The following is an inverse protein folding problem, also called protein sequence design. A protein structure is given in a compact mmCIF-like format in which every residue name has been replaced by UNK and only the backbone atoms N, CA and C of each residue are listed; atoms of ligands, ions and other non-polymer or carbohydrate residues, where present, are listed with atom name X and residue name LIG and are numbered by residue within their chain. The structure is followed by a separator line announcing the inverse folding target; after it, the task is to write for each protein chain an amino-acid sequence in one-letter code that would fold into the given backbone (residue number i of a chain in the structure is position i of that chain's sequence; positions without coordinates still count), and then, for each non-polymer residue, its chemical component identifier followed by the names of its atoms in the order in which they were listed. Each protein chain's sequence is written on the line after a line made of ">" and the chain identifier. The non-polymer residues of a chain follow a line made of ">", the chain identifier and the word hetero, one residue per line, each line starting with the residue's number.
data_IF_577944801371
#
_entry.id   IF_577944801371
#
_cell.length_a   1.000
_cell.length_b   1.000
_cell.length_c   1.000
_cell.angle_alpha   90.00
_cell.angle_beta   90.00
_cell.angle_gamma   90.00
#
_symmetry.space_group_name_H-M   'P 1'
#
loop_
_entity.id
_entity.type
_entity.pdbx_description
1 polymer ?
#
# COMPACT_ATOMS: atom_id res chain seq x y z
N UNK A 1 -12.10 -98.60 3.40
CA UNK A 1 -11.38 -98.11 3.98
C UNK A 1 -11.05 -97.36 2.94
N UNK A 2 -10.50 -96.22 2.57
CA UNK A 2 -10.24 -95.03 3.17
C UNK A 2 -10.43 -94.15 2.19
N UNK A 3 -11.35 -93.04 2.92
CA UNK A 3 -11.74 -91.53 3.43
C UNK A 3 -10.70 -90.79 2.53
N UNK A 4 -10.88 -89.55 2.09
CA UNK A 4 -12.21 -88.89 2.59
C UNK A 4 -12.58 -87.86 2.00
N UNK A 5 -14.00 -86.80 1.86
CA UNK A 5 -14.23 -85.64 1.13
C UNK A 5 -13.30 -84.69 1.42
N UNK A 6 -13.43 -83.18 0.47
CA UNK A 6 -13.67 -81.62 1.25
C UNK A 6 -14.21 -81.31 -0.33
N UNK A 7 -14.75 -80.41 -0.08
CA UNK A 7 -15.50 -79.89 -1.04
C UNK A 7 -14.83 -78.34 -0.79
N UNK A 8 -15.07 -77.33 -1.76
CA UNK A 8 -15.24 -75.88 -1.75
C UNK A 8 -13.75 -75.08 -2.49
N UNK A 9 -14.22 -73.74 -2.98
CA UNK A 9 -13.65 -72.51 -3.25
C UNK A 9 -13.24 -72.59 -5.34
N UNK A 10 -13.68 -72.62 -6.03
CA UNK A 10 -14.36 -71.45 -6.30
C UNK A 10 -13.76 -70.33 -6.64
N UNK A 11 -13.10 -69.73 -7.69
CA UNK A 11 -12.88 -68.65 -7.86
C UNK A 11 -11.54 -68.11 -7.22
N UNK A 12 -10.39 -68.30 -7.76
CA UNK A 12 -8.88 -68.08 -7.69
C UNK A 12 -7.71 -68.05 -8.30
N UNK A 13 -8.03 -67.81 -9.61
CA UNK A 13 -6.78 -67.73 -10.85
C UNK A 13 -6.75 -66.32 -11.36
N UNK A 14 -6.90 -65.08 -10.92
CA UNK A 14 -6.69 -63.78 -11.71
C UNK A 14 -6.18 -62.66 -10.87
N UNK A 15 -5.38 -62.71 -9.44
CA UNK A 15 -5.15 -61.72 -8.63
C UNK A 15 -3.46 -61.76 -8.65
N UNK A 16 -2.93 -62.25 -9.74
CA UNK A 16 -1.49 -62.00 -9.50
C UNK A 16 -0.39 -61.30 -10.50
N UNK A 17 -1.16 -60.85 -11.28
CA UNK A 17 -0.35 -59.85 -12.52
C UNK A 17 -1.00 -58.38 -12.83
N UNK A 18 -1.62 -58.33 -11.50
CA UNK A 18 -1.58 -56.93 -11.65
C UNK A 18 -1.01 -55.59 -10.60
N UNK A 19 0.13 -55.82 -9.91
CA UNK A 19 0.31 -55.23 -8.90
C UNK A 19 0.92 -53.79 -10.52
N UNK A 20 0.22 -53.50 -10.67
CA UNK A 20 0.21 -51.99 -11.04
C UNK A 20 0.86 -50.90 -10.50
N UNK A 21 1.18 -50.36 -10.92
CA UNK A 21 2.55 -49.22 -10.45
C UNK A 21 0.98 -48.15 -9.58
N UNK A 22 0.76 -48.83 -8.82
CA UNK A 22 -0.30 -47.89 -7.65
C UNK A 22 0.77 -47.68 -6.40
N UNK A 23 1.90 -47.17 -6.31
CA UNK A 23 2.66 -46.35 -5.57
C UNK A 23 1.98 -44.94 -6.42
N UNK A 24 0.66 -44.53 -6.06
CA UNK A 24 0.40 -42.98 -6.51
C UNK A 24 0.75 -42.39 -4.76
N UNK A 25 2.30 -42.20 -5.11
CA UNK A 25 2.42 -41.18 -4.37
C UNK A 25 1.63 -40.34 -3.36
N UNK A 26 1.48 -40.15 -2.26
CA UNK A 26 1.17 -39.37 -1.36
C UNK A 26 1.22 -37.94 -2.26
N UNK A 27 0.51 -37.51 -2.90
CA UNK A 27 0.63 -36.24 -3.53
C UNK A 27 0.59 -35.25 -2.54
N UNK A 28 1.92 -34.69 -2.24
CA UNK A 28 1.84 -33.75 -1.91
C UNK A 28 1.71 -32.16 -2.50
N UNK A 29 0.45 -32.64 -2.60
CA UNK A 29 -0.55 -30.99 -2.74
C UNK A 29 -0.42 -29.38 -2.41
N UNK A 30 0.05 -29.74 -1.17
CA UNK A 30 0.79 -28.77 -0.02
C UNK A 30 2.17 -28.71 -0.64
N UNK A 31 2.56 -29.55 -0.72
CA UNK A 31 4.05 -28.87 -1.30
C UNK A 31 4.25 -28.29 -2.37
N UNK A 32 3.07 -28.95 -3.82
CA UNK A 32 3.11 -28.05 -4.96
C UNK A 32 2.36 -27.17 -5.27
N UNK A 33 1.24 -26.75 -3.87
CA UNK A 33 0.97 -25.58 -3.58
C UNK A 33 1.51 -24.16 -3.05
N UNK A 34 2.33 -25.10 -2.39
CA UNK A 34 4.07 -24.11 -1.58
C UNK A 34 4.46 -24.02 -2.38
N UNK A 35 5.20 -24.92 -3.36
CA UNK A 35 6.12 -24.00 -4.32
C UNK A 35 5.47 -23.11 -5.28
N UNK A 36 4.36 -23.87 -5.47
CA UNK A 36 3.75 -22.64 -6.68
C UNK A 36 3.37 -21.07 -6.20
N UNK A 37 2.92 -21.23 -4.98
CA UNK A 37 3.14 -19.92 -4.08
C UNK A 37 4.27 -19.14 -3.95
N UNK A 38 5.46 -19.85 -3.49
CA UNK A 38 6.77 -19.43 -3.01
C UNK A 38 7.33 -18.69 -4.69
N UNK A 39 6.96 -19.08 -6.04
CA UNK A 39 7.47 -19.08 -7.13
C UNK A 39 6.63 -17.72 -7.53
N UNK A 40 5.58 -17.80 -7.01
CA UNK A 40 4.65 -16.79 -7.41
C UNK A 40 5.57 -14.91 -6.80
N UNK A 41 5.16 -15.55 -5.24
CA UNK A 41 6.12 -13.99 -4.51
C UNK A 41 6.77 -13.66 -4.82
N UNK A 42 8.21 -14.72 -5.39
CA UNK A 42 9.65 -14.30 -5.53
C UNK A 42 9.52 -13.72 -6.90
N UNK A 43 8.67 -14.22 -8.13
CA UNK A 43 8.41 -13.84 -9.89
C UNK A 43 7.65 -12.50 -9.96
N UNK A 44 6.64 -12.52 -9.30
CA UNK A 44 5.45 -11.95 -9.33
C UNK A 44 5.63 -10.58 -8.31
N UNK A 45 5.31 -10.94 -7.01
CA UNK A 45 4.99 -9.89 -5.70
C UNK A 45 6.82 -9.28 -5.95
N UNK A 46 7.64 -9.62 -5.73
CA UNK A 46 9.25 -8.98 -5.46
C UNK A 46 9.26 -8.23 -6.58
N UNK A 47 8.40 -8.38 -7.89
CA UNK A 47 8.72 -7.59 -9.28
C UNK A 47 7.67 -6.38 -9.21
N UNK A 48 6.65 -6.66 -8.49
CA UNK A 48 5.74 -5.55 -8.40
C UNK A 48 5.95 -4.37 -7.25
N UNK A 49 5.94 -3.51 -7.83
CA UNK A 49 5.90 -2.56 -7.10
C UNK A 49 4.44 -1.94 -6.69
N UNK A 50 3.82 -0.98 -7.31
CA UNK A 50 2.88 -0.01 -7.00
C UNK A 50 1.32 -1.20 -6.62
N UNK A 51 0.82 -1.74 -8.00
CA UNK A 51 0.26 -2.73 -8.07
C UNK A 51 0.02 -4.45 -8.00
N UNK A 52 -0.16 -4.77 -6.61
CA UNK A 52 -0.26 -6.15 -6.76
C UNK A 52 -1.40 -6.76 -7.12
N UNK A 53 -1.23 -7.87 -8.17
CA UNK A 53 -1.98 -8.57 -9.13
C UNK A 53 -2.95 -9.10 -8.32
N UNK A 54 -4.72 -9.03 -8.95
CA UNK A 54 -5.26 -10.17 -8.16
C UNK A 54 -5.42 -11.09 -8.95
N UNK A 55 -5.54 -12.31 -7.66
CA UNK A 55 -5.33 -13.70 -8.35
C UNK A 55 -6.78 -14.54 -8.85
N UNK A 56 -6.15 -15.01 -10.16
CA UNK A 56 -7.06 -15.64 -11.21
C UNK A 56 -7.78 -17.02 -10.41
N UNK A 57 -8.53 -16.96 -11.03
CA UNK A 57 -9.47 -18.31 -10.52
C UNK A 57 -8.74 -19.92 -10.43
N UNK A 58 -7.63 -19.24 -11.39
CA UNK A 58 -6.69 -21.00 -11.48
C UNK A 58 -5.89 -20.97 -10.49
N UNK A 59 -5.36 -19.41 -9.92
CA UNK A 59 -3.98 -19.48 -9.19
C UNK A 59 -4.69 -19.47 -8.17
N UNK A 60 -5.51 -19.21 -7.45
CA UNK A 60 -6.65 -19.29 -6.24
C UNK A 60 -6.54 -21.09 -6.23
N UNK A 61 -6.84 -21.65 -7.04
CA UNK A 61 -6.99 -23.36 -6.76
C UNK A 61 -5.13 -23.71 -6.86
N UNK A 62 -4.85 -23.55 -7.60
CA UNK A 62 -3.03 -23.57 -7.59
C UNK A 62 -2.63 -23.20 -6.08
N UNK A 63 -2.67 -22.40 -5.67
CA UNK A 63 -2.44 -21.77 -3.81
C UNK A 63 -2.70 -22.61 -2.92
N UNK A 64 -4.19 -22.93 -2.71
CA UNK A 64 -4.86 -22.88 -1.51
C UNK A 64 -5.00 -22.61 -0.81
N UNK A 65 -4.50 -23.01 0.48
CA UNK A 65 -4.62 -22.10 1.80
C UNK A 65 -3.79 -20.88 1.39
N UNK A 66 -2.81 -20.91 1.28
CA UNK A 66 -1.88 -19.85 0.42
C UNK A 66 -2.52 -18.61 -0.12
N UNK A 67 -3.87 -18.73 -0.37
CA UNK A 67 -4.60 -17.14 -1.10
C UNK A 67 -4.75 -16.49 0.16
N UNK A 68 -5.01 -17.24 1.57
CA UNK A 68 -5.36 -15.93 2.65
C UNK A 68 -3.56 -15.44 2.83
N UNK A 69 -2.69 -16.00 3.25
CA UNK A 69 -1.51 -15.14 3.16
C UNK A 69 -0.90 -14.06 1.92
N UNK A 70 -1.52 -14.14 1.29
CA UNK A 70 -1.52 -13.37 0.12
C UNK A 70 -2.38 -12.64 -0.09
N UNK A 71 -3.59 -12.28 0.69
CA UNK A 71 -4.39 -11.34 0.99
C UNK A 71 -4.29 -10.51 2.10
N UNK A 72 -3.53 -10.50 3.02
CA UNK A 72 -2.47 -10.11 3.80
C UNK A 72 -1.97 -8.75 3.10
N UNK A 73 -0.94 -8.80 2.11
CA UNK A 73 0.16 -8.17 1.28
C UNK A 73 -0.88 -7.73 0.02
N UNK A 74 -1.50 -8.14 -0.59
CA UNK A 74 -2.72 -7.55 -1.40
C UNK A 74 -3.55 -6.68 -0.74
N UNK A 75 -4.50 -7.07 0.54
CA UNK A 75 -5.09 -5.96 1.27
C UNK A 75 -4.60 -4.35 1.92
N UNK A 76 -3.20 -4.79 2.33
CA UNK A 76 -2.57 -3.51 2.80
C UNK A 76 -1.84 -2.95 1.09
N UNK A 77 -1.49 -3.52 0.20
CA UNK A 77 -1.47 -2.66 -0.53
C UNK A 77 -2.53 -1.90 -1.44
N UNK A 78 -3.62 -2.60 -1.54
CA UNK A 78 -4.83 -1.62 -2.15
C UNK A 78 -4.87 -0.47 -1.06
N UNK A 79 -5.19 -0.56 0.45
CA UNK A 79 -5.56 0.26 1.11
C UNK A 79 -4.43 1.66 0.93
N UNK A 80 -3.27 1.40 0.82
CA UNK A 80 -2.03 2.44 0.24
C UNK A 80 -2.33 2.80 -0.80
N UNK A 81 -2.25 2.23 -1.67
CA UNK A 81 -3.24 2.87 -3.48
C UNK A 81 -4.42 3.62 -3.18
N UNK A 82 -4.87 3.15 -3.04
CA UNK A 82 -6.67 3.88 -2.47
C UNK A 82 -6.30 5.24 -1.80
N UNK A 83 -5.07 4.96 -0.86
CA UNK A 83 -5.09 6.15 0.45
C UNK A 83 -4.04 7.62 -0.85
N UNK A 84 -3.04 6.83 -1.40
CA UNK A 84 -2.25 7.60 -2.39
C UNK A 84 -3.17 8.38 -3.03
N UNK A 85 -4.04 7.39 -3.88
CA UNK A 85 -4.91 8.55 -5.16
C UNK A 85 -5.68 9.22 -4.32
N UNK A 86 -6.80 8.60 -3.51
CA UNK A 86 -7.52 9.69 -3.13
C UNK A 86 -7.08 10.65 -2.01
N UNK A 87 -6.55 10.14 -1.67
CA UNK A 87 -5.92 11.35 -0.37
C UNK A 87 -4.97 12.42 -0.58
N UNK A 88 -3.98 11.65 -1.06
CA UNK A 88 -2.28 12.79 -1.37
C UNK A 88 -2.26 13.29 -2.57
N UNK A 89 -2.86 12.46 -3.77
CA UNK A 89 -2.38 13.10 -4.83
C UNK A 89 -3.24 14.45 -5.12
N UNK A 90 -4.53 15.04 -4.58
CA UNK A 90 -5.53 15.91 -4.83
C UNK A 90 -4.56 17.02 -3.87
N UNK A 91 -3.72 16.88 -2.92
CA UNK A 91 -3.20 17.62 -1.95
C UNK A 91 -1.35 18.11 -3.08
N UNK A 92 -1.33 17.11 -4.14
CA UNK A 92 -0.22 17.43 -4.88
C UNK A 92 -0.59 18.33 -5.86
N UNK A 93 -1.58 18.04 -6.51
CA UNK A 93 -2.67 18.57 -7.34
C UNK A 93 -2.79 20.39 -7.44
N UNK A 94 -3.15 20.67 -6.02
CA UNK A 94 -3.52 21.97 -5.43
C UNK A 94 -2.47 22.83 -5.08
N UNK A 95 -1.22 21.83 -4.52
CA UNK A 95 0.22 22.67 -4.30
C UNK A 95 0.49 23.28 -5.83
N UNK A 96 0.60 22.25 -7.24
CA UNK A 96 1.04 22.46 -7.95
C UNK A 96 0.25 23.62 -8.97
N UNK A 97 -1.06 23.49 -8.46
CA UNK A 97 -2.04 24.85 -9.08
C UNK A 97 -1.35 26.30 -8.10
N UNK A 98 -0.90 26.17 -7.27
CA UNK A 98 0.04 27.83 -6.51
C UNK A 98 1.20 28.11 -7.33
N UNK A 99 0.69 28.97 -8.48
CA UNK A 99 1.76 29.27 -9.59
C UNK A 99 1.79 30.92 -8.87
N UNK A 100 0.43 32.01 -8.58
CA UNK A 100 0.82 33.41 -8.50
C UNK A 100 0.35 33.81 -7.02
N UNK A 101 0.52 34.58 -6.30
CA UNK A 101 0.10 34.43 -4.84
C UNK A 101 -1.60 34.84 -5.18
N UNK A 102 -2.66 35.10 -6.18
CA UNK A 102 -3.62 34.90 -6.08
C UNK A 102 -4.13 33.78 -5.81
N UNK A 103 -3.42 32.50 -6.75
CA UNK A 103 -3.78 31.28 -6.89
C UNK A 103 -3.80 30.47 -4.94
N UNK A 104 -3.24 31.15 -3.92
CA UNK A 104 -3.42 31.11 -2.42
C UNK A 104 -4.90 31.21 -1.95
N UNK A 105 -5.76 32.38 -2.04
CA UNK A 105 -6.64 32.50 -1.70
C UNK A 105 -7.66 31.54 -2.78
N UNK A 106 -7.33 31.34 -3.80
CA UNK A 106 -8.59 30.22 -4.80
C UNK A 106 -8.13 28.58 -4.04
N UNK A 107 -6.75 28.37 -3.84
CA UNK A 107 -6.35 27.17 -2.92
C UNK A 107 -6.65 26.78 -1.37
N UNK A 108 -6.85 27.85 -0.78
CA UNK A 108 -6.86 27.98 0.94
C UNK A 108 -8.10 27.24 1.69
N UNK A 109 -9.25 27.40 0.73
CA UNK A 109 -10.34 26.54 0.97
C UNK A 109 -10.15 24.69 0.42
N UNK A 110 -9.73 24.45 -0.71
CA UNK A 110 -9.53 22.90 -0.89
C UNK A 110 -8.53 22.41 0.52
N UNK A 111 -7.66 23.27 0.26
CA UNK A 111 -6.00 22.92 1.35
C UNK A 111 -6.75 22.70 2.20
N UNK A 112 -7.28 23.80 2.84
CA UNK A 112 -8.24 23.18 4.34
C UNK A 112 -8.94 21.78 4.46
N UNK A 113 -9.66 21.65 3.79
CA UNK A 113 -10.35 20.38 3.57
C UNK A 113 -9.76 18.83 3.12
N UNK A 114 -9.00 19.18 2.50
CA UNK A 114 -7.81 17.89 2.45
C UNK A 114 -6.56 17.67 3.58
N UNK A 115 -6.51 18.97 3.73
CA UNK A 115 -6.04 19.48 5.82
C UNK A 115 -6.24 17.92 6.66
N UNK A 116 -7.94 18.68 6.57
CA UNK A 116 -8.45 17.62 7.65
C UNK A 116 -8.82 15.94 7.18
N UNK A 117 -8.81 15.65 5.96
CA UNK A 117 -8.75 14.43 5.73
C UNK A 117 -7.48 14.38 5.88
N UNK A 118 -6.07 14.77 5.71
CA UNK A 118 -5.31 14.37 5.82
C UNK A 118 -4.79 13.28 7.48
N UNK A 119 -5.32 13.67 8.66
CA UNK A 119 -5.75 13.31 9.84
C UNK A 119 -6.04 12.14 9.63
N UNK A 120 -7.12 11.59 9.20
CA UNK A 120 -8.35 10.67 8.62
C UNK A 120 -7.32 9.34 7.99
N UNK A 121 -6.36 9.90 7.00
CA UNK A 121 -5.93 9.11 6.43
C UNK A 121 -4.56 8.75 7.15
N UNK A 122 -3.81 9.18 7.79
CA UNK A 122 -2.77 9.08 8.38
C UNK A 122 -3.68 7.59 9.36
N UNK A 123 -4.63 7.76 10.27
CA UNK A 123 -5.35 6.86 10.82
C UNK A 123 -5.42 5.47 10.31
N UNK A 124 -6.12 5.40 8.84
CA UNK A 124 -6.34 4.63 8.11
C UNK A 124 -4.67 4.07 7.88
N UNK A 125 -4.54 4.37 7.70
CA UNK A 125 -2.60 3.52 6.87
C UNK A 125 -1.83 3.27 8.08
N UNK A 126 -1.73 3.77 9.27
CA UNK A 126 -1.87 3.06 10.74
C UNK A 126 -2.12 2.14 11.23
N UNK A 127 -3.95 1.49 10.72
CA UNK A 127 -4.39 0.90 10.97
C UNK A 127 -4.56 -0.62 10.00
N UNK A 128 -4.40 -0.20 8.98
CA UNK A 128 -3.86 -0.73 7.37
C UNK A 128 -2.66 -2.05 8.10
N UNK A 129 -1.77 -0.82 8.27
CA UNK A 129 -0.37 -1.25 8.82
C UNK A 129 -0.39 -2.60 10.03
N UNK A 130 -1.10 -1.57 11.00
CA UNK A 130 -1.29 -2.63 12.54
C UNK A 130 -2.26 -4.52 11.99
N UNK A 131 -3.41 -4.06 11.29
CA UNK A 131 -3.66 -5.24 10.94
C UNK A 131 -2.50 -6.19 10.06
N UNK A 132 -1.91 -5.74 9.41
CA UNK A 132 -1.15 -6.77 8.24
C UNK A 132 -0.27 -6.76 8.95
N UNK A 133 0.81 -6.56 10.18
CA UNK A 133 1.31 -7.08 11.19
C UNK A 133 1.06 -7.43 12.08
N UNK A 134 -0.32 -7.42 12.23
CA UNK A 134 -0.94 -8.72 13.23
C UNK A 134 -1.17 -10.39 12.51
N UNK A 135 -1.54 -9.75 11.25
CA UNK A 135 -2.66 -11.19 10.47
C UNK A 135 -0.77 -11.66 10.02
N UNK A 136 0.26 -10.96 9.60
CA UNK A 136 1.47 -11.96 9.65
C UNK A 136 2.53 -12.45 10.84
N UNK A 137 2.01 -11.95 11.91
CA UNK A 137 2.86 -12.91 12.85
C UNK A 137 2.16 -13.68 13.37
N UNK A 138 0.71 -13.97 13.29
CA UNK A 138 0.06 -15.13 13.38
C UNK A 138 -0.21 -16.18 12.17
N UNK A 139 1.15 -15.93 11.58
CA UNK A 139 0.80 -16.96 10.30
C UNK A 139 1.85 -18.08 10.46
N UNK A 140 1.69 -19.20 9.93
CA UNK A 140 2.18 -20.49 10.87
C UNK A 140 2.65 -20.95 9.28
N UNK A 141 3.76 -20.54 8.94
CA UNK A 141 4.35 -20.97 7.69
C UNK A 141 5.73 -22.20 8.16
N UNK A 142 5.80 -23.02 6.74
CA UNK A 142 6.88 -23.99 7.07
C UNK A 142 8.16 -23.11 7.03
N UNK A 143 9.53 -23.67 7.05
CA UNK A 143 10.90 -22.88 6.63
C UNK A 143 11.10 -22.40 5.79
N UNK A 144 10.84 -23.12 4.66
CA UNK A 144 11.22 -23.20 3.46
C UNK A 144 10.34 -21.21 2.95
N UNK A 145 8.69 -21.36 3.02
CA UNK A 145 7.95 -20.43 2.91
C UNK A 145 7.93 -18.84 3.44
N UNK A 146 8.24 -19.17 4.77
CA UNK A 146 8.49 -17.80 6.00
C UNK A 146 9.55 -16.73 5.50
N UNK A 147 10.78 -17.03 4.92
CA UNK A 147 11.88 -16.30 4.15
C UNK A 147 11.28 -15.63 3.54
N UNK A 148 10.79 -16.26 2.54
CA UNK A 148 10.11 -15.71 1.28
C UNK A 148 9.22 -14.82 1.80
N UNK A 149 8.31 -14.89 2.06
CA UNK A 149 7.18 -14.60 2.73
C UNK A 149 7.20 -12.77 3.51
N UNK A 150 8.43 -13.30 4.02
CA UNK A 150 8.96 -12.02 4.96
C UNK A 150 9.28 -11.50 4.41
N UNK A 151 9.88 -11.44 3.27
CA UNK A 151 10.75 -10.51 2.17
C UNK A 151 9.52 -9.74 1.34
N UNK A 152 8.89 -10.56 1.06
CA UNK A 152 7.63 -9.72 0.24
C UNK A 152 6.71 -9.56 1.17
N UNK A 153 6.21 -9.14 2.70
CA UNK A 153 6.32 -8.73 3.37
C UNK A 153 6.80 -6.90 3.74
N UNK A 154 8.31 -7.14 4.47
CA UNK A 154 8.68 -6.12 4.15
C UNK A 154 8.70 -5.30 2.53
N UNK A 155 8.96 -5.91 1.50
CA UNK A 155 8.60 -4.90 0.47
C UNK A 155 7.05 -4.20 0.48
N UNK A 156 6.32 -4.80 0.66
CA UNK A 156 4.70 -4.42 0.49
C UNK A 156 4.33 -4.00 1.55
N UNK A 157 4.77 -3.86 2.66
CA UNK A 157 4.30 -3.34 4.45
C UNK A 157 4.84 -2.86 4.61
N UNK A 158 6.14 -3.40 5.34
CA UNK A 158 6.76 -2.33 6.29
C UNK A 158 7.53 -1.00 5.39
N UNK A 159 8.45 -1.24 4.31
CA UNK A 159 9.22 -0.75 3.64
C UNK A 159 8.04 0.75 3.48
N UNK A 160 6.81 0.80 2.55
CA UNK A 160 5.90 1.73 2.02
C UNK A 160 5.34 2.00 3.53
N UNK A 161 4.95 1.06 4.53
CA UNK A 161 4.57 2.19 5.78
C UNK A 161 5.74 3.25 6.41
N UNK A 162 6.94 2.59 7.11
CA UNK A 162 7.95 3.68 7.75
C UNK A 162 7.87 4.88 6.65
N UNK A 163 8.24 5.22 4.90
CA UNK A 163 7.70 6.01 4.22
C UNK A 163 7.05 6.82 4.11
N UNK A 164 5.94 6.19 4.57
CA UNK A 164 4.70 6.65 4.26
C UNK A 164 4.65 7.93 5.75
N UNK A 165 4.63 7.13 6.97
CA UNK A 165 5.17 8.23 8.26
C UNK A 165 5.63 9.54 8.17
N UNK A 166 6.65 9.88 7.70
CA UNK A 166 6.80 11.07 7.26
C UNK A 166 5.83 12.50 6.46
N UNK A 167 5.37 11.26 5.48
CA UNK A 167 4.53 12.14 4.18
C UNK A 167 3.34 13.74 4.67
N UNK A 168 2.97 12.54 5.76
CA UNK A 168 1.12 12.93 6.01
C UNK A 168 2.09 14.53 7.06
N UNK A 169 2.48 13.85 8.03
CA UNK A 169 2.70 15.18 9.16
C UNK A 169 3.53 16.54 8.39
N UNK A 170 4.22 16.33 7.23
CA UNK A 170 4.90 17.27 5.98
C UNK A 170 3.94 17.67 5.12
N UNK A 171 2.81 16.87 4.79
CA UNK A 171 1.88 17.46 3.98
C UNK A 171 0.93 18.23 4.64
N UNK A 172 0.72 17.95 6.09
CA UNK A 172 -0.13 18.97 6.77
C UNK A 172 0.36 20.05 7.40
N UNK A 173 1.76 20.36 7.44
CA UNK A 173 2.29 21.54 8.21
C UNK A 173 2.22 22.54 6.53
N UNK A 174 2.92 21.90 5.46
CA UNK A 174 2.86 22.65 4.20
C UNK A 174 1.25 23.16 3.80
N UNK A 175 0.15 22.39 3.67
CA UNK A 175 -0.95 22.58 3.43
C UNK A 175 -1.77 23.75 4.53
N UNK A 176 -1.21 23.18 5.90
CA UNK A 176 -1.63 24.69 7.14
C UNK A 176 -0.94 25.88 6.44
N UNK A 177 0.24 25.60 5.89
CA UNK A 177 1.25 27.26 6.01
C UNK A 177 0.29 27.87 4.88
N UNK A 178 0.29 26.88 3.51
CA UNK A 178 -0.38 27.54 2.16
C UNK A 178 -1.82 28.35 3.04
N UNK A 179 -2.56 28.01 4.22
CA UNK A 179 -3.83 27.87 3.94
C UNK A 179 -3.87 29.53 4.59
N UNK A 180 -2.88 29.56 5.68
CA UNK A 180 -2.55 30.53 6.69
C UNK A 180 -2.17 31.96 5.54
N UNK A 181 -1.60 31.70 4.57
CA UNK A 181 -1.12 32.52 3.23
C UNK A 181 -2.23 33.41 2.98
N UNK A 182 -3.28 32.35 2.21
CA UNK A 182 -3.94 32.35 1.45
C UNK A 182 -5.33 33.22 2.34
N UNK A 183 -5.62 32.68 3.51
CA UNK A 183 -6.26 33.30 4.72
C UNK A 183 -5.92 34.97 4.97
N UNK A 184 -4.68 35.11 5.21
CA UNK A 184 -4.04 36.72 5.06
C UNK A 184 -4.27 37.46 4.18
N UNK A 185 -3.63 36.94 2.98
CA UNK A 185 -4.65 37.66 1.27
C UNK A 185 -5.72 37.88 1.70
N UNK A 186 -6.65 36.87 1.84
CA UNK A 186 -8.34 37.10 1.54
C UNK A 186 -8.43 38.73 2.62
N UNK A 187 -7.63 38.72 4.04
CA UNK A 187 -8.11 39.40 5.18
C UNK A 187 -8.13 40.52 4.73
N UNK A 188 -7.04 40.75 3.69
CA UNK A 188 -6.99 42.07 3.47
C UNK A 188 -8.24 42.60 1.99
N UNK A 189 -8.51 42.10 1.47
CA UNK A 189 -9.89 42.23 0.65
C UNK A 189 -9.09 42.69 -0.31
N UNK A 190 -9.94 44.27 -0.82
CA UNK A 190 -9.80 44.84 -2.31
C UNK A 190 -8.33 45.72 -1.69
N UNK A 191 -7.52 45.55 -0.91
CA UNK A 191 -6.79 46.97 -0.06
C UNK A 191 -5.75 46.16 -1.26
N UNK A 192 -5.54 44.96 -1.37
CA UNK A 192 -3.82 44.86 -1.92
C UNK A 192 -4.29 44.46 -3.70
N UNK A 193 -3.10 44.96 -4.71
CA UNK A 193 -3.08 45.04 -5.20
C UNK A 193 -2.22 43.74 -5.94
N UNK A 194 -2.46 42.67 -7.23
CA UNK A 194 -1.99 41.74 -7.57
C UNK A 194 -1.19 42.31 -8.75
N UNK A 195 0.33 42.18 -9.24
CA UNK A 195 1.32 42.79 -9.98
C UNK A 195 2.01 41.93 -10.78
N UNK A 196 1.98 41.78 -11.30
CA UNK A 196 3.09 40.26 -12.79
C UNK A 196 2.72 39.42 -11.73
N UNK A 197 3.35 39.24 -10.91
CA UNK A 197 3.83 37.81 -10.03
C UNK A 197 4.27 38.33 -8.79
N UNK A 198 3.83 39.46 -8.04
CA UNK A 198 4.01 39.98 -7.03
C UNK A 198 2.35 40.66 -6.39
N UNK A 199 2.79 40.66 -5.12
CA UNK A 199 1.40 41.39 -4.47
C UNK A 199 1.90 42.46 -3.27
N UNK A 200 1.17 43.81 -3.88
CA UNK A 200 1.53 44.59 -3.02
C UNK A 200 0.55 45.55 -2.18
N UNK A 201 1.05 45.46 -0.92
CA UNK A 201 0.35 45.82 0.50
C UNK A 201 0.19 47.29 0.81
N UNK A 202 -0.72 47.88 1.10
CA UNK A 202 -0.92 49.68 1.45
C UNK A 202 0.58 49.99 2.39
N UNK A 203 0.64 49.04 3.13
CA UNK A 203 1.25 49.01 4.58
C UNK A 203 2.46 48.36 4.83
N UNK A 204 3.41 48.44 4.41
CA UNK A 204 5.15 48.09 5.40
C UNK A 204 5.17 46.62 6.75
N UNK A 205 4.03 47.21 7.33
CA UNK A 205 3.54 46.57 8.06
C UNK A 205 2.75 45.19 7.72
N UNK A 206 2.18 45.25 6.66
CA UNK A 206 1.21 44.27 6.04
C UNK A 206 1.95 43.14 4.83
N UNK A 207 2.89 44.12 4.38
CA UNK A 207 3.93 43.12 3.89
C UNK A 207 5.07 42.48 4.86
N UNK A 208 5.40 42.70 5.78
CA UNK A 208 6.31 41.85 6.57
C UNK A 208 5.44 40.72 7.23
N UNK A 209 4.56 41.02 7.68
CA UNK A 209 2.97 39.98 8.09
C UNK A 209 3.21 38.80 6.99
N UNK A 210 3.09 39.28 6.08
CA UNK A 210 3.01 38.42 4.39
C UNK A 210 4.20 37.48 4.33
N UNK A 211 5.32 38.31 4.34
CA UNK A 211 7.11 37.60 4.31
C UNK A 211 7.00 36.89 5.33
N UNK A 212 6.92 37.26 6.37
CA UNK A 212 6.95 36.01 7.78
C UNK A 212 6.06 34.71 7.45
N UNK A 213 4.96 34.59 6.75
CA UNK A 213 3.82 33.46 6.55
C UNK A 213 4.45 33.15 4.96
N UNK A 214 5.19 33.30 3.81
CA UNK A 214 5.45 32.87 3.15
C UNK A 214 7.39 32.18 3.34
N UNK A 215 8.16 32.67 4.11
CA UNK A 215 9.72 32.57 4.85
C UNK A 215 9.78 30.85 4.92
N UNK A 216 8.59 30.51 5.32
CA UNK A 216 8.92 28.81 5.69
C UNK A 216 8.67 27.96 4.68
N UNK A 217 7.81 28.67 3.45
CA UNK A 217 6.91 27.73 2.66
C UNK A 217 8.02 26.84 1.51
N UNK A 218 9.23 27.38 1.11
CA UNK A 218 10.13 26.82 -0.02
C UNK A 218 10.97 25.77 0.83
N UNK A 219 11.02 25.61 2.44
CA UNK A 219 12.02 24.52 2.97
C UNK A 219 10.69 22.92 3.46
N UNK A 220 9.28 24.09 3.56
CA UNK A 220 8.34 22.97 3.78
C UNK A 220 7.97 22.75 2.66
N UNK A 221 7.98 22.80 1.30
CA UNK A 221 7.71 22.92 -0.02
C UNK A 221 8.62 21.63 0.16
N UNK A 222 10.37 21.84 0.04
CA UNK A 222 10.76 20.55 -0.53
C UNK A 222 10.85 19.59 0.71
N UNK A 223 10.57 19.91 1.87
CA UNK A 223 10.32 18.61 3.20
C UNK A 223 9.28 17.30 2.28
N UNK A 224 8.23 17.88 1.55
CA UNK A 224 6.61 17.17 1.43
C UNK A 224 7.21 16.55 0.37
N UNK A 225 8.22 16.99 -0.82
CA UNK A 225 8.74 17.10 -1.88
C UNK A 225 9.51 15.27 -1.62
N UNK A 226 10.17 15.74 -0.34
CA UNK A 226 11.30 14.64 -0.15
C UNK A 226 10.38 13.50 0.34
N UNK A 227 9.47 13.61 1.29
CA UNK A 227 8.94 12.92 1.85
C UNK A 227 7.96 11.76 0.52
N UNK A 228 7.26 12.43 -0.39
CA UNK A 228 6.57 12.22 -1.07
C UNK A 228 7.56 11.46 -2.09
N UNK A 229 8.45 11.57 -2.74
CA UNK A 229 9.51 11.21 -3.51
C UNK A 229 9.66 9.57 -2.68
N UNK A 230 9.95 9.49 -1.69
CA UNK A 230 10.42 8.67 -0.56
C UNK A 230 9.04 7.39 -0.93
N UNK A 231 7.89 7.88 -0.38
CA UNK A 231 6.64 7.22 -0.34
C UNK A 231 6.37 6.39 -1.88
N UNK A 232 6.22 7.45 -2.91
CA UNK A 232 6.06 7.23 -4.42
C UNK A 232 7.26 5.92 -4.60
N UNK A 233 8.36 5.91 -4.33
CA UNK A 233 9.35 5.34 -4.47
C UNK A 233 9.48 3.50 -3.67
N UNK A 234 9.24 3.98 -2.39
CA UNK A 234 8.76 3.01 -1.57
C UNK A 234 7.24 2.04 -1.80
N UNK A 235 6.72 2.24 -2.59
CA UNK A 235 5.15 1.94 -2.98
C UNK A 235 5.75 1.56 -4.53
N UNK A 236 6.55 1.66 -4.72
CA UNK A 236 7.47 0.91 -6.45
C UNK A 236 7.96 -0.24 -6.49
#
# INVERSE_FOLDING_TARGET
>A
MATGKSCSRWFAPLAALLMVVSLSGCFDKEGDQRKAFIDFLQNTVMRSGERLPTLTADQKKQFGPFVSDYAILYGYSQQVNQAMDSGLRPVVDSVNAIRVPQDYVTQSGPLREMNGSLGVLAQQLQNAKLQADAAHSALKQTDDLKPVFDQAFTKVVTTPADALQPLIPAAQTFTQQLVMVGDYIAQQGTQVSFVANGIQFPTSQQASEYNKLIAPLPAQHQAFNQAWTTAVTATQ
#
